data_IF_959212355264
#
_entry.id   IF_959212355264
#
_cell.length_a   1.000
_cell.length_b   1.000
_cell.length_c   1.000
_cell.angle_alpha   90.00
_cell.angle_beta   90.00
_cell.angle_gamma   90.00
#
_symmetry.space_group_name_H-M   'P 1'
#
loop_
_entity.id
_entity.type
_entity.pdbx_description
1 polymer ?
#
# COMPACT_ATOMS: atom_id res chain seq x y z
N UNK A 1 46.58 -50.91 28.33
CA UNK A 1 47.39 -50.34 27.22
C UNK A 1 46.81 -48.98 26.60
N UNK A 2 47.69 -47.98 27.39
CA UNK A 2 48.84 -47.14 26.50
C UNK A 2 48.70 -46.31 26.10
N UNK A 3 48.49 -45.03 25.95
CA UNK A 3 48.71 -43.48 25.98
C UNK A 3 50.57 -43.92 25.57
N UNK A 4 51.52 -42.71 24.91
CA UNK A 4 50.83 -41.04 24.65
C UNK A 4 51.06 -40.31 24.09
N UNK A 5 50.56 -39.15 23.52
CA UNK A 5 51.53 -38.05 23.10
C UNK A 5 50.67 -36.65 22.50
N UNK A 6 50.65 -35.78 23.35
CA UNK A 6 50.98 -34.45 23.56
C UNK A 6 51.81 -33.38 22.64
N UNK A 7 51.54 -33.04 21.96
CA UNK A 7 52.11 -31.63 21.93
C UNK A 7 51.02 -30.05 21.49
N UNK A 8 50.86 -29.60 22.44
CA UNK A 8 51.17 -28.00 22.09
C UNK A 8 51.92 -27.09 21.19
N UNK A 9 51.34 -26.54 20.63
CA UNK A 9 51.61 -24.88 20.54
C UNK A 9 50.87 -23.96 19.81
N UNK A 10 50.81 -23.10 20.80
CA UNK A 10 50.18 -21.56 20.58
C UNK A 10 51.41 -20.53 20.01
N UNK A 11 50.32 -19.64 19.57
CA UNK A 11 50.43 -18.57 18.29
C UNK A 11 51.92 -17.87 18.42
N UNK A 12 51.92 -17.21 17.09
CA UNK A 12 52.05 -15.65 17.66
C UNK A 12 51.22 -14.94 16.98
N UNK A 13 51.87 -13.47 17.82
CA UNK A 13 51.29 -12.47 18.05
C UNK A 13 52.01 -11.39 17.13
N UNK A 14 51.37 -10.53 16.88
CA UNK A 14 51.60 -9.02 16.48
C UNK A 14 52.70 -8.74 14.98
N UNK A 15 52.46 -7.88 14.44
CA UNK A 15 53.14 -6.53 14.14
C UNK A 15 52.89 -5.68 12.50
N UNK A 16 52.92 -4.97 12.28
CA UNK A 16 53.58 -3.51 12.61
C UNK A 16 53.10 -2.42 11.30
N UNK A 17 52.89 -1.24 11.86
CA UNK A 17 52.98 0.48 11.90
C UNK A 17 53.47 0.37 10.46
N UNK A 18 52.70 1.40 9.66
CA UNK A 18 52.97 2.35 8.76
C UNK A 18 52.43 3.79 8.78
N UNK A 19 53.18 4.38 9.87
CA UNK A 19 53.17 6.37 10.14
C UNK A 19 53.93 6.48 9.26
N UNK A 20 53.17 7.59 8.19
CA UNK A 20 53.82 8.81 8.00
C UNK A 20 53.37 9.99 8.52
N UNK A 21 54.66 10.31 8.79
CA UNK A 21 55.07 11.59 9.70
C UNK A 21 55.19 12.78 8.46
N UNK A 22 54.91 13.93 9.14
CA UNK A 22 54.71 15.34 9.04
C UNK A 22 56.26 15.75 8.23
N UNK A 23 56.62 16.10 7.27
CA UNK A 23 57.75 17.30 7.42
C UNK A 23 57.63 18.38 6.28
N UNK A 24 57.01 19.87 6.25
CA UNK A 24 58.22 21.32 6.88
C UNK A 24 58.16 21.68 5.16
N UNK A 25 57.98 23.01 4.85
CA UNK A 25 57.98 23.79 4.71
C UNK A 25 59.06 24.71 3.88
N UNK A 26 58.60 24.92 2.40
CA UNK A 26 59.24 26.42 1.93
C UNK A 26 58.99 27.35 1.83
N UNK A 27 58.68 28.71 2.01
CA UNK A 27 58.27 29.55 1.37
C UNK A 27 59.19 30.41 0.12
N UNK A 28 58.77 30.93 -0.70
CA UNK A 28 59.49 31.78 -1.39
C UNK A 28 58.24 33.07 -1.69
N UNK A 29 58.55 33.82 -1.71
CA UNK A 29 57.89 35.37 -1.88
C UNK A 29 58.18 35.77 -3.28
N UNK A 30 57.43 36.07 -4.05
CA UNK A 30 57.34 37.29 -5.07
C UNK A 30 56.38 37.43 -5.62
N UNK A 31 56.13 38.99 -5.46
CA UNK A 31 54.98 40.05 -5.41
C UNK A 31 54.57 40.27 -7.37
N UNK A 32 53.63 40.59 -7.26
CA UNK A 32 53.35 41.36 -8.48
C UNK A 32 51.93 40.78 -9.56
N UNK A 33 51.28 42.00 -9.58
CA UNK A 33 50.24 42.58 -10.82
C UNK A 33 48.80 41.96 -10.63
N UNK A 34 47.74 42.61 -9.59
CA UNK A 34 46.68 42.80 -10.18
C UNK A 34 45.97 43.12 -11.27
N UNK A 35 45.59 41.76 -11.56
CA UNK A 35 44.55 42.10 -12.53
C UNK A 35 42.87 41.01 -12.62
N UNK A 36 41.94 41.87 -12.36
CA UNK A 36 40.68 41.16 -12.01
C UNK A 36 40.19 40.22 -12.24
N UNK A 37 39.64 39.21 -11.82
CA UNK A 37 39.17 37.60 -11.90
C UNK A 37 37.92 37.97 -11.34
N UNK A 38 36.61 38.58 -11.82
CA UNK A 38 35.55 38.47 -12.05
C UNK A 38 35.37 36.77 -11.62
N UNK A 39 34.89 37.04 -10.29
CA UNK A 39 34.34 35.21 -9.37
C UNK A 39 33.22 35.14 -10.56
N UNK A 40 33.36 34.05 -11.50
CA UNK A 40 32.14 33.64 -12.19
C UNK A 40 31.89 32.25 -10.69
N UNK A 41 30.22 32.88 -9.99
CA UNK A 41 29.78 31.91 -9.16
C UNK A 41 29.63 31.20 -10.31
N UNK A 42 30.43 29.74 -9.54
CA UNK A 42 29.87 28.45 -10.20
C UNK A 42 28.18 28.25 -9.23
N UNK A 43 27.76 27.64 -10.01
CA UNK A 43 26.03 27.67 -9.49
C UNK A 43 26.19 26.38 -8.12
N UNK A 44 25.86 26.28 -7.29
CA UNK A 44 26.21 25.62 -6.61
C UNK A 44 24.95 24.60 -6.57
N UNK A 45 25.77 23.34 -7.80
CA UNK A 45 24.37 22.23 -8.49
C UNK A 45 25.03 21.13 -7.43
N UNK A 46 24.43 21.14 -6.23
CA UNK A 46 24.40 20.02 -5.00
C UNK A 46 23.08 20.09 -4.14
N UNK A 47 21.85 20.48 -5.12
CA UNK A 47 20.50 19.99 -4.74
C UNK A 47 20.49 19.16 -5.52
N UNK A 48 20.80 17.58 -4.75
CA UNK A 48 20.10 16.01 -4.63
C UNK A 48 18.13 16.60 -4.80
N UNK A 49 17.98 15.95 -5.93
CA UNK A 49 16.28 15.79 -5.63
C UNK A 49 15.93 14.93 -4.90
N UNK A 50 15.49 15.85 -3.75
CA UNK A 50 14.33 14.39 -3.46
C UNK A 50 14.84 13.93 -1.85
N UNK A 51 15.86 14.66 -1.43
CA UNK A 51 15.84 14.19 0.31
C UNK A 51 15.03 14.91 1.17
N UNK A 52 13.65 14.48 1.58
CA UNK A 52 12.48 14.82 2.50
C UNK A 52 13.30 15.28 3.41
N UNK A 53 13.53 16.60 3.57
CA UNK A 53 13.26 17.14 4.90
C UNK A 53 12.82 16.33 6.56
N UNK A 54 13.27 16.08 7.56
CA UNK A 54 12.47 15.70 8.64
C UNK A 54 11.52 16.85 9.15
N UNK A 55 10.61 17.88 8.36
CA UNK A 55 9.56 18.60 8.33
C UNK A 55 8.46 17.83 7.36
N UNK A 56 8.90 17.04 6.69
CA UNK A 56 7.75 16.52 5.25
C UNK A 56 6.52 16.33 6.51
N UNK A 57 5.27 16.28 6.01
CA UNK A 57 3.88 15.47 6.72
C UNK A 57 3.73 14.12 5.77
N UNK A 58 2.60 13.80 6.40
CA UNK A 58 2.46 12.56 6.24
C UNK A 58 2.38 12.30 4.73
N UNK A 59 2.24 11.74 3.77
CA UNK A 59 2.62 11.28 2.62
C UNK A 59 1.57 10.26 1.89
N UNK A 60 1.40 10.85 0.97
CA UNK A 60 -0.15 9.31 0.31
C UNK A 60 0.64 8.99 -0.93
N UNK A 61 0.33 7.97 -1.31
CA UNK A 61 0.97 7.24 -2.60
C UNK A 61 -0.15 6.80 -3.40
N UNK A 62 -0.20 7.43 -4.56
CA UNK A 62 -1.59 7.29 -5.04
C UNK A 62 -1.06 6.29 -6.53
N UNK A 63 -1.51 5.35 -6.53
CA UNK A 63 -1.34 4.18 -8.14
C UNK A 63 -2.37 4.89 -8.88
N UNK A 64 -1.39 4.90 -9.93
CA UNK A 64 -1.91 6.11 -11.61
C UNK A 64 -1.70 4.56 -12.28
N UNK A 65 -2.01 3.98 -13.81
CA UNK A 65 -1.73 3.31 -14.63
C UNK A 65 -0.29 3.25 -14.63
N UNK A 66 0.69 4.07 -15.00
CA UNK A 66 1.82 3.56 -15.41
C UNK A 66 2.96 4.41 -14.62
N UNK A 67 2.68 5.04 -12.99
CA UNK A 67 3.25 5.65 -12.23
C UNK A 67 2.28 5.80 -10.70
N UNK A 68 3.49 6.03 -9.92
CA UNK A 68 2.54 6.03 -8.55
C UNK A 68 3.34 7.69 -8.25
N UNK A 69 2.06 8.20 -7.60
CA UNK A 69 2.41 10.11 -7.43
C UNK A 69 2.26 10.20 -6.18
N UNK A 70 3.40 10.76 -5.25
CA UNK A 70 3.43 11.14 -4.19
C UNK A 70 2.48 12.15 -4.00
N UNK A 71 1.56 12.33 -2.76
CA UNK A 71 0.42 13.50 -2.36
C UNK A 71 1.03 13.63 -1.00
N UNK A 72 1.58 14.83 -0.80
CA UNK A 72 1.74 15.49 0.82
C UNK A 72 0.36 15.73 1.09
N UNK A 73 0.22 15.14 2.44
CA UNK A 73 -1.16 15.06 2.53
C UNK A 73 -1.70 16.87 3.37
N UNK A 74 -0.80 17.26 3.93
CA UNK A 74 -0.99 18.78 4.40
C UNK A 74 -1.38 19.62 3.63
N UNK A 75 -0.42 19.57 2.70
CA UNK A 75 -0.32 20.98 1.43
C UNK A 75 -1.22 20.38 0.98
N UNK A 76 -2.04 19.18 0.44
CA UNK A 76 -2.60 18.52 -0.67
C UNK A 76 -1.66 18.65 -2.34
N UNK A 77 -0.47 19.09 -2.02
CA UNK A 77 0.10 19.07 -3.36
C UNK A 77 0.58 17.68 -3.71
N UNK A 78 0.17 17.32 -5.27
CA UNK A 78 1.00 16.15 -5.76
C UNK A 78 2.51 16.40 -6.01
N UNK A 79 3.16 15.33 -5.82
CA UNK A 79 4.47 15.57 -6.42
C UNK A 79 4.93 14.99 -7.51
N UNK A 80 6.10 15.13 -8.12
CA UNK A 80 6.55 14.16 -9.51
C UNK A 80 6.05 12.73 -9.36
N UNK A 81 5.30 12.16 -10.39
CA UNK A 81 5.11 10.89 -10.46
C UNK A 81 6.17 10.01 -10.89
N UNK A 82 6.35 8.99 -10.14
CA UNK A 82 7.62 7.96 -9.72
C UNK A 82 6.66 7.37 -10.91
N UNK A 83 7.32 6.76 -12.25
CA UNK A 83 7.08 6.05 -13.15
C UNK A 83 7.38 4.49 -13.06
N UNK A 84 6.63 3.42 -13.32
CA UNK A 84 6.37 2.23 -13.66
C UNK A 84 6.97 1.22 -14.36
N UNK A 85 8.28 0.75 -14.54
CA UNK A 85 9.26 -0.17 -15.39
C UNK A 85 8.37 -1.41 -15.78
N UNK A 86 6.99 -0.91 -16.00
CA UNK A 86 6.06 -2.34 -16.38
C UNK A 86 5.58 -1.99 -17.55
N UNK A 87 6.31 -1.43 -18.63
CA UNK A 87 6.47 -1.46 -20.47
C UNK A 87 5.86 -1.38 -20.77
N UNK A 88 4.04 -1.20 -20.09
CA UNK A 88 2.58 -0.34 -20.53
C UNK A 88 1.87 -0.25 -19.44
N UNK A 89 0.54 0.01 -20.64
CA UNK A 89 -0.46 0.16 -19.28
C UNK A 89 -1.32 -1.19 -19.01
N UNK A 90 -1.01 -1.99 -17.75
CA UNK A 90 -2.03 -2.89 -17.42
C UNK A 90 -3.31 -2.56 -17.49
N UNK A 91 -3.81 -3.84 -17.52
CA UNK A 91 -5.78 -4.25 -17.21
C UNK A 91 -6.27 -3.13 -16.04
N UNK A 92 -6.95 -2.11 -16.10
CA UNK A 92 -7.52 -1.37 -14.91
C UNK A 92 -8.32 -2.50 -13.90
N UNK A 93 -7.62 -2.29 -12.80
CA UNK A 93 -7.96 -2.89 -12.09
C UNK A 93 -6.83 -3.70 -11.29
N UNK A 94 -5.98 -4.26 -11.73
CA UNK A 94 -4.99 -5.09 -11.28
C UNK A 94 -3.84 -4.08 -10.53
N UNK A 95 -4.05 -3.67 -9.83
CA UNK A 95 -2.92 -2.71 -9.13
C UNK A 95 -3.40 -2.87 -7.20
N UNK A 96 -2.43 -2.96 -6.69
CA UNK A 96 -2.35 -2.83 -5.52
C UNK A 96 -1.17 -2.18 -5.07
N UNK A 97 -1.21 -0.86 -3.71
CA UNK A 97 -0.46 -0.75 -3.61
C UNK A 97 -0.04 -0.53 -1.41
N UNK A 98 0.72 -1.15 -1.11
CA UNK A 98 1.75 -0.97 0.41
C UNK A 98 2.89 -0.25 0.65
N UNK A 99 3.19 0.33 1.76
CA UNK A 99 4.00 0.69 2.53
C UNK A 99 4.69 0.00 3.83
N UNK A 100 6.38 -0.10 3.02
CA UNK A 100 6.84 -1.16 4.96
C UNK A 100 7.05 0.03 6.24
N UNK A 101 6.46 -0.80 7.23
CA UNK A 101 6.73 -0.02 8.51
C UNK A 101 7.63 1.14 8.78
N UNK A 102 8.93 0.71 7.91
CA UNK A 102 9.84 1.81 8.10
C UNK A 102 9.85 3.04 7.31
N UNK A 103 8.92 2.97 6.50
CA UNK A 103 8.53 4.41 5.56
C UNK A 103 9.60 4.18 4.74
N UNK A 104 10.34 3.24 4.12
CA UNK A 104 11.65 3.66 3.03
C UNK A 104 10.85 3.50 1.96
N UNK A 105 10.48 1.79 1.82
CA UNK A 105 9.88 1.50 0.73
C UNK A 105 8.44 1.41 0.54
N UNK A 106 7.93 1.74 -0.50
CA UNK A 106 6.49 1.16 -1.57
C UNK A 106 6.57 0.13 -2.45
N UNK A 107 5.93 -0.75 -2.20
CA UNK A 107 5.75 -2.03 -3.24
C UNK A 107 4.17 -1.95 -4.00
N UNK A 108 4.04 -2.18 -5.25
CA UNK A 108 3.22 -2.16 -6.32
C UNK A 108 3.30 -3.25 -6.47
N UNK A 109 2.26 -3.96 -6.13
CA UNK A 109 1.70 -5.20 -7.29
C UNK A 109 0.63 -5.04 -8.23
N UNK A 110 1.36 -5.38 -9.89
CA UNK A 110 0.35 -5.08 -10.97
C UNK A 110 0.95 -5.97 -11.83
N UNK A 111 0.76 -5.96 -13.34
CA UNK A 111 1.28 -6.89 -14.76
C UNK A 111 2.01 -5.85 -15.50
N UNK A 112 3.05 -6.55 -15.62
CA UNK A 112 3.64 -6.07 -16.89
C UNK A 112 3.36 -6.53 -18.15
N UNK A 113 3.13 -5.87 -18.91
CA UNK A 113 2.79 -6.10 -20.80
C UNK A 113 3.03 -5.38 -21.93
N UNK A 114 4.88 -5.75 -21.54
CA UNK A 114 5.80 -5.41 -22.71
C UNK A 114 4.72 -5.80 -23.58
N UNK A 115 6.02 -5.04 -24.53
CA UNK A 115 5.44 -5.48 -25.93
C UNK A 115 6.43 -6.66 -26.91
N UNK A 116 5.72 -7.55 -27.35
CA UNK A 116 5.96 -9.08 -28.12
C UNK A 116 6.11 -9.97 -26.94
N UNK A 117 5.85 -9.52 -25.36
CA UNK A 117 6.11 -10.44 -24.00
C UNK A 117 4.80 -11.21 -23.64
N UNK A 118 4.49 -11.74 -23.17
CA UNK A 118 3.32 -12.56 -22.54
C UNK A 118 3.16 -11.40 -20.99
N UNK A 119 1.91 -11.40 -20.91
CA UNK A 119 1.84 -10.58 -19.60
C UNK A 119 1.92 -11.81 -18.52
N UNK A 120 3.08 -10.73 -17.76
CA UNK A 120 3.33 -11.56 -15.91
C UNK A 120 2.95 -10.54 -14.92
N UNK A 121 2.44 -11.18 -13.98
CA UNK A 121 2.58 -10.61 -12.84
C UNK A 121 3.68 -10.22 -11.92
N UNK A 122 4.21 -8.32 -11.67
CA UNK A 122 5.02 -8.01 -10.79
C UNK A 122 4.67 -7.35 -9.89
N UNK A 123 6.04 -7.81 -8.99
CA UNK A 123 6.03 -6.51 -7.58
C UNK A 123 6.93 -6.14 -7.97
N UNK A 124 6.70 -4.00 -8.00
CA UNK A 124 8.01 -3.26 -8.06
C UNK A 124 7.87 -2.43 -6.91
N UNK A 125 9.25 -2.55 -6.00
CA UNK A 125 9.60 -1.95 -5.37
C UNK A 125 9.97 -0.33 -5.43
N UNK A 126 9.46 0.90 -4.61
CA UNK A 126 9.71 1.94 -4.82
C UNK A 126 10.57 2.18 -3.52
N UNK A 127 11.93 3.10 -4.07
CA UNK A 127 12.35 3.57 -2.99
C UNK A 127 11.97 5.05 -2.76
N UNK A 128 11.69 5.17 -1.44
CA UNK A 128 10.89 6.33 -1.43
C UNK A 128 11.60 7.47 -0.56
N UNK A 129 12.70 7.62 -0.29
CA UNK A 129 13.84 8.22 0.05
C UNK A 129 14.41 9.03 -1.70
N UNK A 130 14.67 7.91 -2.40
CA UNK A 130 15.14 8.68 -4.06
C UNK A 130 13.84 9.03 -4.97
N UNK A 131 12.94 8.41 -4.59
CA UNK A 131 11.32 8.61 -5.35
C UNK A 131 11.89 7.54 -6.27
N UNK A 132 12.08 6.43 -6.43
CA UNK A 132 12.62 5.71 -7.57
C UNK A 132 12.19 4.27 -7.56
N UNK A 133 11.71 3.98 -8.98
CA UNK A 133 10.90 3.04 -8.84
C UNK A 133 12.17 1.55 -9.07
N UNK A 134 12.09 0.95 -8.30
CA UNK A 134 13.45 -0.43 -9.18
C UNK A 134 12.84 -1.19 -9.97
N UNK A 135 13.65 -2.14 -10.33
CA UNK A 135 13.52 -3.31 -11.26
C UNK A 135 12.36 -4.09 -10.79
N UNK A 136 11.50 -4.41 -11.69
CA UNK A 136 10.16 -5.36 -11.30
C UNK A 136 10.55 -6.49 -10.34
N UNK A 137 10.03 -7.24 -10.51
CA UNK A 137 10.81 -8.78 -9.31
C UNK A 137 9.24 -9.34 -10.48
N UNK A 138 9.30 -10.37 -10.49
CA UNK A 138 7.96 -11.42 -11.40
C UNK A 138 7.67 -12.31 -10.43
N UNK A 139 6.36 -12.31 -10.24
CA UNK A 139 5.59 -13.06 -9.43
C UNK A 139 5.48 -14.31 -9.96
N UNK A 140 5.32 -16.03 -9.86
CA UNK A 140 4.90 -16.96 -9.93
C UNK A 140 3.48 -16.75 -10.23
N UNK A 141 2.81 -17.61 -11.19
CA UNK A 141 1.17 -17.64 -11.21
C UNK A 141 0.78 -16.37 -12.31
N UNK A 142 -0.70 -16.92 -12.51
CA UNK A 142 -1.29 -15.91 -13.35
C UNK A 142 -2.63 -15.46 -12.64
N UNK A 143 -3.04 -14.49 -13.45
CA UNK A 143 -4.57 -13.28 -13.50
C UNK A 143 -3.98 -12.09 -12.75
N UNK A 144 -5.36 -11.98 -12.21
CA UNK A 144 -5.12 -11.05 -11.49
C UNK A 144 -4.50 -10.53 -9.98
N UNK A 145 -3.27 -8.77 -10.21
CA UNK A 145 -2.87 -8.37 -9.43
C UNK A 145 -3.03 -7.44 -8.36
N UNK A 146 -4.59 -8.15 -7.60
CA UNK A 146 -4.90 -7.02 -6.86
C UNK A 146 -4.78 -6.66 -5.33
N UNK A 147 -3.92 -7.55 -5.01
CA UNK A 147 -3.69 -7.24 -2.99
C UNK A 147 -2.03 -7.40 -2.91
N UNK A 148 -1.71 -6.16 -2.03
CA UNK A 148 -0.29 -6.87 -1.47
C UNK A 148 -0.42 -6.13 0.12
N UNK A 149 0.33 -6.58 0.94
CA UNK A 149 0.57 -6.54 2.18
C UNK A 149 1.94 -6.90 2.96
N UNK A 150 2.87 -5.95 3.39
CA UNK A 150 3.78 -5.70 4.33
C UNK A 150 3.57 -6.42 5.35
N UNK A 151 4.40 -8.02 5.98
CA UNK A 151 4.03 -8.81 7.15
C UNK A 151 4.71 -7.74 8.03
N UNK A 152 4.15 -8.02 9.27
CA UNK A 152 4.93 -7.60 10.85
C UNK A 152 6.45 -8.20 10.55
N UNK A 153 7.12 -7.00 11.00
CA UNK A 153 8.85 -6.99 11.16
C UNK A 153 9.23 -6.34 10.11
N UNK A 154 8.49 -6.44 8.47
CA UNK A 154 9.08 -5.57 7.32
C UNK A 154 10.31 -6.19 6.66
N UNK A 155 10.37 -7.41 6.59
CA UNK A 155 10.61 -7.71 5.72
C UNK A 155 10.69 -8.70 4.77
N UNK A 156 9.40 -9.07 4.77
CA UNK A 156 8.48 -10.05 3.31
C UNK A 156 7.09 -9.15 3.42
N UNK A 157 7.56 -9.22 1.99
CA UNK A 157 5.93 -8.75 1.35
C UNK A 157 5.23 -9.67 0.82
N UNK A 158 4.00 -10.00 0.93
CA UNK A 158 2.77 -10.76 0.57
C UNK A 158 2.38 -10.08 -0.56
N UNK A 159 2.41 -10.70 -2.47
CA UNK A 159 1.60 -10.08 -3.21
C UNK A 159 0.81 -11.15 -3.55
N UNK A 160 -0.05 -10.90 -4.15
CA UNK A 160 -1.28 -11.47 -4.72
C UNK A 160 -0.81 -11.95 -6.04
N UNK A 161 -0.91 -12.91 -6.87
CA UNK A 161 -1.00 -13.18 -8.41
C UNK A 161 -2.13 -14.87 -9.02
N UNK A 162 -2.84 -14.01 -9.13
CA UNK A 162 -4.35 -15.14 -9.27
C UNK A 162 -4.56 -15.69 -7.61
N UNK A 163 -4.46 -17.04 -7.88
CA UNK A 163 -4.84 -17.71 -7.14
C UNK A 163 -3.65 -17.92 -5.96
N UNK A 164 -2.81 -17.37 -5.84
CA UNK A 164 -1.49 -17.31 -4.93
C UNK A 164 -1.24 -16.22 -4.32
N UNK A 165 -0.53 -16.76 -3.20
CA UNK A 165 0.12 -15.58 -2.62
C UNK A 165 1.30 -16.24 -2.67
N UNK A 166 2.48 -15.14 -2.96
CA UNK A 166 4.01 -14.89 -3.09
C UNK A 166 4.57 -14.26 -2.32
N UNK A 167 5.27 -14.83 -1.39
CA UNK A 167 6.28 -14.22 -0.23
C UNK A 167 7.56 -13.73 -1.12
N UNK A 168 7.80 -12.43 -0.77
CA UNK A 168 8.93 -11.87 -1.56
C UNK A 168 10.02 -11.17 -0.37
N UNK A 169 11.19 -11.67 -0.47
CA UNK A 169 11.94 -11.09 1.00
C UNK A 169 12.57 -9.20 0.45
N UNK A 170 12.63 -8.55 0.90
CA UNK A 170 12.50 -7.19 0.76
C UNK A 170 13.99 -6.71 0.68
N UNK A 171 14.89 -7.43 1.60
CA UNK A 171 16.36 -6.97 1.45
C UNK A 171 16.79 -7.97 0.56
N UNK A 172 16.45 -9.04 0.29
CA UNK A 172 17.13 -9.80 -0.99
C UNK A 172 16.64 -10.08 -2.24
N UNK A 173 15.54 -9.32 -2.38
CA UNK A 173 14.24 -9.52 -3.79
C UNK A 173 14.09 -11.14 -4.12
N UNK A 174 14.47 -11.80 -2.88
CA UNK A 174 13.84 -13.65 -3.62
C UNK A 174 12.46 -13.72 -3.16
N UNK A 175 12.02 -14.70 -4.36
CA UNK A 175 10.68 -14.77 -4.44
C UNK A 175 10.84 -16.17 -3.52
N UNK A 176 9.74 -16.46 -2.45
CA UNK A 176 9.75 -17.37 -1.66
C UNK A 176 8.57 -18.37 -2.44
N UNK A 177 8.49 -19.41 -1.67
CA UNK A 177 7.01 -20.76 -2.19
C UNK A 177 6.19 -19.80 -1.87
N UNK A 178 5.10 -19.94 -3.08
CA UNK A 178 4.14 -19.66 -3.10
C UNK A 178 3.28 -20.54 -2.46
N UNK A 179 2.24 -19.58 -1.91
CA UNK A 179 1.05 -20.54 -1.44
C UNK A 179 -0.33 -20.94 -2.38
N UNK A 180 -0.57 -22.02 -2.81
CA UNK A 180 -1.62 -21.62 -3.80
C UNK A 180 -2.75 -22.08 -2.77
N UNK A 181 -4.15 -20.88 -2.89
CA UNK A 181 -5.47 -21.50 -2.42
C UNK A 181 -6.24 -22.51 -2.49
N UNK A 182 -5.75 -22.54 -4.22
CA UNK A 182 -6.66 -23.48 -4.81
C UNK A 182 -7.24 -22.90 -6.03
N UNK A 183 -8.26 -23.45 -6.64
CA UNK A 183 -8.92 -23.19 -8.38
C UNK A 183 -9.96 -22.39 -7.74
N UNK A 184 -10.50 -21.58 -8.38
CA UNK A 184 -11.47 -20.69 -8.63
C UNK A 184 -11.23 -19.91 -7.27
N UNK A 185 -9.90 -19.94 -6.38
CA UNK A 185 -9.83 -19.04 -5.45
C UNK A 185 -9.21 -17.28 -5.72
N UNK A 186 -10.02 -16.88 -6.86
CA UNK A 186 -8.92 -15.32 -7.08
C UNK A 186 -8.64 -14.77 -5.66
N UNK A 187 -7.44 -14.25 -5.48
CA UNK A 187 -7.45 -13.13 -4.35
C UNK A 187 -7.66 -11.78 -4.91
N UNK A 188 -8.54 -11.04 -4.19
CA UNK A 188 -9.31 -9.76 -4.72
C UNK A 188 -8.42 -8.63 -3.22
N UNK A 189 -8.53 -9.79 -2.56
CA UNK A 189 -8.24 -8.52 -1.05
C UNK A 189 -7.48 -8.80 -0.18
N UNK A 190 -6.49 -8.51 0.57
CA UNK A 190 -5.36 -9.12 1.90
C UNK A 190 -5.52 -7.93 3.29
N UNK A 191 -5.72 -8.67 4.27
CA UNK A 191 -5.16 -7.64 5.65
C UNK A 191 -4.85 -8.84 6.60
N UNK A 192 -3.44 -8.34 7.58
CA UNK A 192 -2.99 -9.03 7.90
C UNK A 192 -3.24 -8.57 9.74
N UNK A 193 -3.49 -9.18 10.22
CA UNK A 193 -4.28 -9.19 11.72
C UNK A 193 -2.83 -8.76 12.32
N UNK A 194 -3.52 -7.03 13.40
CA UNK A 194 -2.23 -6.58 13.75
C UNK A 194 -1.77 -7.16 14.83
N UNK A 195 -2.41 -8.39 15.55
CA UNK A 195 -2.56 -8.95 16.61
C UNK A 195 -1.89 -10.37 16.50
N UNK A 196 -2.17 -10.97 15.43
CA UNK A 196 -1.68 -12.29 15.08
C UNK A 196 -0.79 -12.74 14.24
N UNK A 197 -0.37 -13.99 13.71
CA UNK A 197 0.84 -13.81 11.94
C UNK A 197 -0.56 -14.77 11.74
N UNK A 198 -1.87 -13.94 11.39
CA UNK A 198 -2.96 -14.28 10.23
C UNK A 198 -2.91 -12.86 9.32
N UNK A 199 -3.15 -13.98 8.03
CA UNK A 199 -3.52 -12.84 7.19
C UNK A 199 -4.92 -13.43 6.30
N UNK A 200 -5.93 -12.73 6.63
CA UNK A 200 -7.23 -12.58 5.83
C UNK A 200 -6.98 -12.90 4.61
N UNK A 201 -7.63 -13.71 3.51
CA UNK A 201 -7.57 -13.92 2.01
C UNK A 201 -8.75 -13.34 1.69
N UNK A 202 -9.10 -12.63 0.76
CA UNK A 202 -10.53 -12.27 0.46
C UNK A 202 -10.39 -12.84 -1.13
N UNK A 203 -11.13 -13.49 -1.55
CA UNK A 203 -11.52 -14.24 -3.01
C UNK A 203 -12.70 -14.88 -2.90
N UNK A 204 -13.49 -15.07 -4.54
CA UNK A 204 -14.44 -15.51 -5.20
C UNK A 204 -15.22 -16.46 -4.00
N UNK A 205 -14.49 -17.49 -3.02
CA UNK A 205 -14.99 -18.29 -2.24
C UNK A 205 -15.44 -17.77 -0.80
N UNK A 206 -15.54 -16.47 -0.54
CA UNK A 206 -15.36 -16.06 1.02
C UNK A 206 -13.39 -15.59 1.57
N UNK A 207 -13.57 -16.09 2.65
CA UNK A 207 -12.51 -15.30 3.48
C UNK A 207 -11.84 -16.39 3.98
N UNK A 208 -10.45 -16.90 3.75
CA UNK A 208 -9.17 -17.81 3.74
C UNK A 208 -8.61 -16.90 5.09
N UNK A 209 -8.64 -17.92 6.27
CA UNK A 209 -7.23 -17.60 6.98
C UNK A 209 -6.00 -17.91 6.71
N UNK A 210 -4.90 -17.45 6.71
CA UNK A 210 -4.07 -17.75 6.23
C UNK A 210 -2.75 -17.94 7.62
N UNK A 211 -2.37 -18.52 7.83
CA UNK A 211 -1.61 -18.58 9.22
C UNK A 211 0.17 -18.45 8.37
N UNK A 212 0.35 -17.30 8.57
CA UNK A 212 1.61 -16.79 7.92
C UNK A 212 3.07 -17.07 8.03
N UNK A 213 3.19 -17.60 9.43
CA UNK A 213 4.21 -18.38 10.52
C UNK A 213 4.48 -19.98 9.52
N UNK A 214 3.30 -20.53 9.24
CA UNK A 214 2.93 -21.84 8.75
C UNK A 214 3.13 -22.10 7.59
N UNK A 215 3.00 -20.81 6.42
CA UNK A 215 2.60 -20.71 5.39
C UNK A 215 1.06 -21.40 4.81
N UNK A 216 0.48 -21.89 5.48
CA UNK A 216 -1.19 -22.56 5.82
C UNK A 216 -2.10 -22.18 5.28
N UNK A 217 -3.39 -22.28 4.33
CA UNK A 217 -4.45 -21.85 4.38
C UNK A 217 -5.46 -22.83 5.59
N UNK A 218 -6.33 -22.02 6.32
CA UNK A 218 -7.59 -22.39 7.33
C UNK A 218 -8.23 -22.83 5.66
N UNK A 219 -9.98 -23.02 6.84
CA UNK A 219 -10.91 -23.40 6.23
C UNK A 219 -11.20 -22.00 5.05
N UNK A 220 -12.14 -22.03 4.30
CA UNK A 220 -12.84 -21.05 3.81
C UNK A 220 -13.98 -20.50 4.87
N UNK A 221 -14.14 -18.64 5.23
CA UNK A 221 -15.49 -18.42 5.93
C UNK A 221 -16.35 -17.98 4.86
N UNK A 222 -17.36 -18.80 5.05
CA UNK A 222 -18.55 -18.57 3.76
C UNK A 222 -19.05 -17.25 4.39
N UNK A 223 -18.88 -16.20 3.47
CA UNK A 223 -19.65 -14.96 3.82
C UNK A 223 -20.87 -14.84 3.42
N UNK A 224 -20.95 -15.35 2.84
CA UNK A 224 -22.43 -15.42 2.03
C UNK A 224 -22.43 -14.09 0.89
N UNK A 225 -21.45 -13.13 0.55
CA UNK A 225 -20.88 -12.26 -0.20
C UNK A 225 -20.67 -12.90 -1.46
N UNK A 226 -20.79 -12.27 -2.91
CA UNK A 226 -20.14 -12.32 -3.80
C UNK A 226 -19.00 -11.35 -4.17
N UNK A 227 -17.90 -11.00 -5.10
CA UNK A 227 -17.28 -10.00 -5.09
C UNK A 227 -17.91 -8.58 -5.59
N UNK A 228 -17.48 -7.58 -5.33
CA UNK A 228 -18.10 -6.05 -6.13
C UNK A 228 -17.49 -6.31 -7.60
N UNK A 229 -18.09 -5.75 -8.66
CA UNK A 229 -17.52 -5.69 -9.62
C UNK A 229 -16.07 -4.27 -9.54
N UNK A 230 -16.26 -3.58 -8.68
CA UNK A 230 -15.17 -2.87 -8.56
C UNK A 230 -14.23 -3.37 -7.21
N UNK A 231 -13.57 -4.60 -7.52
CA UNK A 231 -12.81 -5.11 -6.45
C UNK A 231 -11.45 -4.08 -6.02
N UNK A 232 -11.49 -3.45 -4.63
CA UNK A 232 -10.52 -2.74 -4.39
C UNK A 232 -9.84 -3.88 -3.66
N UNK A 233 -8.12 -3.64 -3.19
CA UNK A 233 -7.03 -4.38 -2.31
C UNK A 233 -7.69 -4.43 -0.97
N UNK A 234 -8.66 -2.81 -0.86
CA UNK A 234 -8.93 -2.62 0.62
C UNK A 234 -10.49 -2.48 0.52
N UNK A 235 -11.40 -4.18 0.45
CA UNK A 235 -12.57 -4.66 0.52
C UNK A 235 -12.74 -5.39 1.63
N UNK A 236 -11.27 -5.68 2.62
CA UNK A 236 -11.92 -5.97 3.85
C UNK A 236 -10.59 -4.97 4.93
N UNK A 237 -11.54 -5.08 6.15
CA UNK A 237 -10.00 -4.30 7.04
C UNK A 237 -10.14 -5.15 8.48
N UNK A 238 -9.83 -5.43 9.30
CA UNK A 238 -9.61 -5.84 10.73
C UNK A 238 -9.61 -4.60 11.56
N UNK A 239 -10.26 -5.05 12.70
CA UNK A 239 -9.96 -3.96 13.51
C UNK A 239 -8.45 -4.11 13.98
N UNK A 240 -8.50 -2.96 15.51
CA UNK A 240 -7.08 -2.75 15.83
C UNK A 240 -6.43 -3.82 16.90
N UNK A 241 -8.16 -4.42 17.42
CA UNK A 241 -8.06 -5.13 18.59
C UNK A 241 -7.53 -6.42 18.05
N UNK A 242 -7.26 -6.77 16.48
CA UNK A 242 -7.63 -8.29 15.88
C UNK A 242 -8.84 -8.82 16.17
N UNK A 243 -9.55 -8.39 16.81
CA UNK A 243 -10.90 -9.24 17.16
C UNK A 243 -12.07 -9.30 16.01
N UNK A 244 -12.26 -8.60 14.91
CA UNK A 244 -13.15 -8.58 14.39
C UNK A 244 -12.53 -7.98 12.41
N UNK A 245 -12.66 -9.16 11.47
CA UNK A 245 -12.71 -8.65 10.30
C UNK A 245 -13.88 -8.41 9.84
N UNK A 246 -13.71 -6.89 9.18
CA UNK A 246 -14.84 -6.63 8.15
C UNK A 246 -14.76 -7.10 6.83
N UNK A 247 -15.86 -7.44 5.73
CA UNK A 247 -15.74 -7.68 4.88
C UNK A 247 -16.89 -6.93 4.06
N UNK A 248 -16.07 -6.09 3.08
CA UNK A 248 -17.70 -5.41 1.77
C UNK A 248 -17.78 -6.68 0.82
N UNK A 249 -19.20 -6.65 0.15
CA UNK A 249 -18.81 -7.09 -1.27
C UNK A 249 -20.70 -7.36 -1.28
N UNK A 250 -21.43 -7.70 -2.43
CA UNK A 250 -22.58 -7.42 -3.06
C UNK A 250 -23.07 -8.83 -2.40
N UNK A 251 -24.41 -8.52 -1.88
CA UNK A 251 -25.28 -9.56 -1.18
C UNK A 251 -25.56 -10.82 -2.20
N UNK A 252 -27.19 -11.26 -1.66
CA UNK A 252 -28.19 -12.05 -2.92
C UNK A 252 -28.69 -11.03 -3.67
N UNK A 253 -28.81 -11.42 -4.54
CA UNK A 253 -29.60 -10.64 -6.03
C UNK A 253 -30.23 -9.56 -5.65
N UNK A 254 -31.35 -9.24 -4.54
CA UNK A 254 -32.35 -8.73 -4.41
C UNK A 254 -32.12 -7.58 -3.08
N UNK A 255 -30.07 -7.76 -2.50
CA UNK A 255 -29.97 -7.14 -1.31
C UNK A 255 -29.29 -6.05 -1.91
N UNK A 256 -28.64 -6.14 -2.79
CA UNK A 256 -27.09 -4.91 -2.93
C UNK A 256 -26.08 -5.31 -2.47
N UNK A 257 -25.20 -4.27 -2.08
CA UNK A 257 -23.87 -3.69 -1.49
C UNK A 257 -24.42 -4.05 -0.07
N UNK A 258 -23.09 -5.45 0.59
CA UNK A 258 -23.32 -5.37 1.94
C UNK A 258 -21.84 -5.42 3.36
N UNK A 259 -21.81 -4.75 4.12
CA UNK A 259 -20.77 -5.09 4.77
C UNK A 259 -21.09 -6.35 6.18
N UNK A 260 -20.35 -7.28 6.06
CA UNK A 260 -20.51 -7.85 7.37
C UNK A 260 -19.08 -8.40 7.95
N UNK A 261 -19.59 -8.45 9.96
CA UNK A 261 -18.23 -8.58 10.63
C UNK A 261 -17.92 -9.68 10.46
N UNK A 262 -16.86 -10.33 11.17
CA UNK A 262 -16.48 -12.16 11.24
C UNK A 262 -15.71 -11.45 12.98
N UNK A 263 -16.02 -12.47 13.82
CA UNK A 263 -15.70 -12.56 14.46
C UNK A 263 -14.12 -13.12 14.38
N UNK A 264 -12.98 -12.92 14.62
CA UNK A 264 -11.36 -13.15 13.96
C UNK A 264 -11.51 -15.01 14.86
N UNK A 265 -11.81 -14.84 16.12
CA UNK A 265 -11.17 -16.46 16.70
C UNK A 265 -12.02 -17.66 16.84
N UNK A 266 -13.32 -17.27 16.06
CA UNK A 266 -14.16 -17.81 15.72
C UNK A 266 -14.65 -18.61 14.05
N UNK A 267 -14.44 -17.55 13.29
CA UNK A 267 -14.90 -17.58 12.15
C UNK A 267 -16.31 -17.27 12.16
N UNK A 268 -16.60 -16.67 13.15
CA UNK A 268 -18.42 -16.83 12.84
C UNK A 268 -18.94 -15.12 12.08
N UNK A 269 -19.96 -15.14 11.10
CA UNK A 269 -20.30 -14.73 10.57
C UNK A 269 -21.35 -13.72 10.97
N UNK A 270 -21.20 -12.64 11.48
CA UNK A 270 -22.21 -11.58 11.77
C UNK A 270 -23.08 -10.99 11.23
N UNK A 271 -24.50 -10.50 11.74
CA UNK A 271 -25.76 -9.80 10.95
C UNK A 271 -24.66 -8.61 10.27
N UNK A 272 -25.24 -9.06 8.64
CA UNK A 272 -24.62 -7.64 7.68
C UNK A 272 -25.22 -6.37 8.63
N UNK A 273 -24.51 -5.09 8.23
CA UNK A 273 -24.91 -3.63 8.42
C UNK A 273 -26.65 -3.44 8.20
N UNK A 274 -27.05 -2.90 8.73
CA UNK A 274 -28.49 -2.81 8.23
C UNK A 274 -28.71 -1.15 7.58
N UNK A 275 -28.38 -1.45 6.17
CA UNK A 275 -28.40 -0.78 5.10
C UNK A 275 -29.78 -0.75 4.65
N UNK A 276 -30.43 -1.07 5.07
CA UNK A 276 -32.23 -1.49 4.58
C UNK A 276 -33.07 -0.39 3.65
N UNK A 277 -31.91 1.23 4.25
CA UNK A 277 -32.59 2.45 4.28
C UNK A 277 -32.47 3.36 3.11
N UNK A 278 -31.25 3.07 3.07
CA UNK A 278 -30.15 3.72 2.44
C UNK A 278 -29.37 2.86 0.76
N UNK A 279 -29.38 1.48 0.83
CA UNK A 279 -28.84 0.57 0.56
C UNK A 279 -27.43 0.92 -0.16
N UNK A 280 -26.19 0.16 0.06
CA UNK A 280 -25.02 0.28 -0.18
C UNK A 280 -25.33 -0.74 -1.75
N UNK A 281 -24.77 -0.44 -2.97
CA UNK A 281 -25.05 -0.52 -3.88
C UNK A 281 -24.13 -1.51 -4.56
N UNK A 282 -22.68 -0.43 -4.61
CA UNK A 282 -21.40 -1.55 -4.88
C UNK A 282 -20.21 -0.79 -3.74
N UNK A 283 -20.13 -1.77 -2.78
CA UNK A 283 -19.19 -1.33 -2.05
C UNK A 283 -17.39 -1.99 -2.49
N UNK A 284 -16.90 -0.70 -3.19
CA UNK A 284 -15.81 -1.19 -3.52
C UNK A 284 -14.12 -1.18 -2.51
N UNK A 285 -14.59 0.00 -1.68
CA UNK A 285 -13.42 -0.73 -0.54
C UNK A 285 -14.12 -0.15 0.93
N UNK A 286 -13.35 -0.68 2.03
CA UNK A 286 -13.83 -0.11 3.11
C UNK A 286 -12.16 0.12 4.05
N UNK A 287 -12.70 0.80 5.19
CA UNK A 287 -11.33 1.32 6.22
C UNK A 287 -12.01 1.98 6.96
N UNK A 288 -11.44 1.27 8.35
CA UNK A 288 -11.92 2.06 9.63
C UNK A 288 -11.14 3.21 10.04
N UNK A 289 -11.39 4.12 10.85
CA UNK A 289 -10.96 5.19 11.54
C UNK A 289 -10.31 5.21 12.36
N UNK A 290 -9.23 5.74 12.83
CA UNK A 290 -7.75 5.78 13.41
C UNK A 290 -7.68 5.26 14.33
N UNK A 291 -9.44 5.87 15.61
CA UNK A 291 -9.63 5.46 16.69
C UNK A 291 -10.63 3.68 16.85
N UNK A 292 -10.72 3.16 15.59
CA UNK A 292 -11.50 2.34 15.34
C UNK A 292 -13.12 2.36 15.38
N UNK A 293 -13.72 3.72 15.91
CA UNK A 293 -14.66 4.08 15.67
C UNK A 293 -15.74 3.78 14.58
N UNK A 294 -15.95 4.09 13.68
CA UNK A 294 -16.37 3.95 12.85
C UNK A 294 -16.08 3.42 11.50
N UNK A 295 -16.14 2.27 10.41
CA UNK A 295 -16.04 1.50 9.49
C UNK A 295 -16.61 2.77 8.53
N UNK A 296 -15.76 3.03 7.35
CA UNK A 296 -16.38 4.20 6.31
C UNK A 296 -16.47 2.89 5.04
N UNK A 297 -17.06 2.80 4.12
CA UNK A 297 -17.21 2.37 3.04
C UNK A 297 -17.87 3.32 1.58
N UNK A 298 -16.67 2.99 0.62
CA UNK A 298 -16.93 3.35 -0.83
C UNK A 298 -17.85 2.74 -1.73
N UNK A 299 -18.72 3.47 -1.72
CA UNK A 299 -20.13 3.20 -2.61
C UNK A 299 -19.53 3.18 -4.40
N UNK A 300 -19.27 3.10 -4.70
CA UNK A 300 -18.99 3.24 -6.16
C UNK A 300 -20.17 3.62 -6.62
N UNK A 301 -21.17 2.44 -6.64
CA UNK A 301 -22.62 3.02 -7.87
C UNK A 301 -23.23 4.29 -7.49
N UNK A 302 -23.30 4.99 -6.22
CA UNK A 302 -24.05 6.03 -5.92
C UNK A 302 -22.89 7.27 -5.59
N UNK A 303 -21.55 6.69 -5.53
CA UNK A 303 -20.62 8.11 -5.25
C UNK A 303 -21.26 8.72 -3.56
N UNK A 304 -21.21 7.77 -2.63
CA UNK A 304 -21.32 7.73 -1.63
C UNK A 304 -20.62 6.91 -0.33
N UNK A 305 -20.58 7.86 0.65
CA UNK A 305 -19.41 7.14 1.51
C UNK A 305 -20.35 7.02 2.53
N UNK A 306 -20.71 6.01 3.00
CA UNK A 306 -21.39 5.02 4.00
C UNK A 306 -20.88 4.88 5.53
N UNK A 307 -21.72 5.16 6.61
CA UNK A 307 -20.46 5.46 7.85
C UNK A 307 -21.51 4.33 8.70
N UNK A 308 -20.49 3.28 9.01
CA UNK A 308 -20.83 2.18 10.21
C UNK A 308 -19.76 2.55 11.82
N UNK A 309 -21.12 2.87 12.74
CA UNK A 309 -20.61 3.13 14.13
C UNK A 309 -20.54 1.53 14.37
N UNK A 310 -18.78 1.12 15.01
CA UNK A 310 -18.61 -0.32 14.93
C UNK A 310 -19.43 -0.66 16.40
N UNK A 311 -19.72 -0.24 17.28
CA UNK A 311 -20.15 -0.04 18.30
C UNK A 311 -22.00 -0.25 18.41
N UNK A 312 -22.35 0.28 17.34
CA UNK A 312 -23.56 -0.30 17.08
C UNK A 312 -23.86 -0.53 15.21
N UNK A 313 -23.86 -1.42 14.80
CA UNK A 313 -22.83 -1.79 13.31
C UNK A 313 -24.39 -1.83 12.99
N UNK A 314 -25.50 -2.33 13.32
CA UNK A 314 -27.01 -2.48 12.89
C UNK A 314 -27.73 -0.94 12.67
N UNK A 315 -26.81 0.17 12.82
CA UNK A 315 -27.65 1.37 12.63
C UNK A 315 -26.55 2.45 12.33
N UNK A 316 -26.16 2.09 10.75
CA UNK A 316 -25.75 2.46 10.31
C UNK A 316 -25.86 4.32 10.01
N UNK A 317 -25.38 5.32 10.25
CA UNK A 317 -25.53 6.71 9.67
C UNK A 317 -25.74 7.09 7.97
N UNK A 318 -26.21 8.13 8.31
CA UNK A 318 -26.45 9.01 6.88
C UNK A 318 -25.55 8.70 5.84
N UNK A 319 -25.61 8.04 4.85
CA UNK A 319 -24.86 8.24 3.83
C UNK A 319 -24.01 9.90 3.04
N UNK A 320 -22.86 10.09 3.35
CA UNK A 320 -22.86 10.87 2.78
C UNK A 320 -21.91 11.12 0.84
N UNK A 321 -23.03 12.17 0.63
CA UNK A 321 -22.26 11.74 -1.20
C UNK A 321 -21.20 12.74 -1.56
N UNK A 322 -20.39 11.94 -2.40
CA UNK A 322 -19.13 12.89 -3.06
C UNK A 322 -19.64 13.99 -3.31
N UNK A 323 -18.98 15.42 -3.19
CA UNK A 323 -18.55 16.51 -4.43
C UNK A 323 -18.99 16.18 -5.88
N UNK A 324 -20.04 16.20 -6.29
CA UNK A 324 -19.68 16.11 -7.80
C UNK A 324 -18.47 17.46 -8.47
N UNK A 325 -17.26 16.81 -8.49
CA UNK A 325 -16.07 17.70 -9.08
C UNK A 325 -16.71 19.09 -9.73
N UNK A 326 -16.23 20.36 -9.43
CA UNK A 326 -16.57 21.50 -9.75
C UNK A 326 -16.24 21.71 -11.41
N UNK A 327 -16.73 20.63 -12.37
CA UNK A 327 -16.53 20.77 -13.63
C UNK A 327 -17.42 21.07 -14.46
N UNK A 328 -17.93 22.07 -15.40
CA UNK A 328 -19.04 22.48 -15.45
C UNK A 328 -19.42 21.77 -16.74
N UNK A 329 -19.22 20.29 -17.33
CA UNK A 329 -19.58 19.45 -17.86
C UNK A 329 -20.50 18.18 -17.33
N UNK A 330 -22.07 18.50 -17.39
CA UNK A 330 -22.96 17.70 -17.14
C UNK A 330 -22.12 16.06 -17.51
N UNK A 331 -21.13 15.42 -16.98
CA UNK A 331 -20.44 14.27 -17.74
C UNK A 331 -21.48 13.43 -17.24
N UNK A 332 -22.11 12.79 -17.92
CA UNK A 332 -22.35 11.17 -17.81
C UNK A 332 -21.11 10.18 -17.39
N UNK A 333 -21.53 10.03 -16.17
CA UNK A 333 -20.53 8.58 -14.99
C UNK A 333 -19.35 9.58 -14.40
N UNK A 334 -19.45 9.45 -12.95
CA UNK A 334 -18.34 8.33 -12.03
C UNK A 334 -17.30 9.18 -12.14
N UNK A 335 -17.53 9.77 -11.41
CA UNK A 335 -16.60 10.59 -10.04
C UNK A 335 -16.43 9.37 -8.92
N UNK A 336 -16.84 8.03 -9.06
CA UNK A 336 -17.00 6.83 -8.43
C UNK A 336 -15.43 6.69 -7.72
N UNK A 337 -16.28 6.31 -5.86
CA UNK A 337 -14.71 6.07 -5.10
C UNK A 337 -14.36 4.35 -5.59
N UNK A 338 -13.05 4.60 -5.66
CA UNK A 338 -12.28 3.43 -6.28
C UNK A 338 -11.94 2.98 -4.40
N UNK A 339 -11.51 3.91 -3.61
CA UNK A 339 -10.04 3.33 -2.78
C UNK A 339 -10.61 4.55 -1.75
N UNK A 340 -10.57 3.94 -0.61
CA UNK A 340 -10.65 4.77 1.02
C UNK A 340 -9.91 4.31 1.98
N UNK A 341 -8.68 5.05 2.05
CA UNK A 341 -8.25 4.77 3.02
C UNK A 341 -7.76 6.41 4.53
N UNK A 342 -7.43 5.33 5.89
CA UNK A 342 -7.01 6.13 6.77
C UNK A 342 -5.84 6.26 6.88
N UNK A 343 -5.42 7.61 7.11
CA UNK A 343 -3.47 8.08 7.47
C UNK A 343 -3.54 7.74 8.96
N UNK A 344 -2.22 7.50 9.06
CA UNK A 344 -1.36 7.44 10.92
C UNK A 344 -1.40 8.36 11.23
N UNK A 345 -1.72 8.82 12.22
CA UNK A 345 -1.94 10.41 13.01
C UNK A 345 -3.28 11.31 12.40
N UNK A 346 -3.56 10.77 11.31
CA UNK A 346 -5.05 11.63 11.28
C UNK A 346 -6.78 11.54 11.46
N UNK A 347 -6.94 12.16 11.71
CA UNK A 347 -8.61 11.78 12.42
C UNK A 347 -9.26 11.64 11.19
N UNK A 348 -8.56 12.17 9.34
CA UNK A 348 -9.49 11.61 8.23
C UNK A 348 -8.93 11.09 7.69
N UNK A 349 -9.52 10.53 6.55
CA UNK A 349 -9.72 9.47 5.38
C UNK A 349 -9.25 10.19 4.38
N UNK A 350 -9.06 9.52 3.13
CA UNK A 350 -8.69 9.95 1.99
C UNK A 350 -9.48 8.91 0.96
N UNK A 351 -10.38 9.39 0.15
CA UNK A 351 -11.19 8.88 -0.88
C UNK A 351 -10.41 9.19 -2.26
N UNK A 352 -9.96 7.81 -2.63
CA UNK A 352 -9.60 7.78 -4.55
C UNK A 352 -10.51 7.82 -5.25
N UNK A 353 -10.47 8.56 -6.25
CA UNK A 353 -11.93 8.19 -7.44
C UNK A 353 -11.14 7.94 -8.75
N UNK A 354 -12.20 7.42 -9.52
CA UNK A 354 -11.96 6.40 -10.67
C UNK A 354 -11.04 7.60 -11.81
N UNK A 355 -11.59 8.71 -11.58
CA UNK A 355 -10.77 9.95 -12.17
C UNK A 355 -9.72 10.07 -11.58
N UNK A 356 -9.67 9.61 -10.46
CA UNK A 356 -8.34 10.34 -10.13
C UNK A 356 -7.32 11.35 -9.52
N UNK A 357 -8.62 11.84 -8.65
CA UNK A 357 -9.17 12.92 -7.76
C UNK A 357 -8.86 12.01 -6.34
N UNK A 358 -8.38 12.79 -5.23
CA UNK A 358 -8.06 12.38 -3.91
C UNK A 358 -8.74 13.19 -3.28
N UNK A 359 -10.08 12.92 -2.60
CA UNK A 359 -10.79 13.67 -1.34
C UNK A 359 -10.53 13.32 0.21
N UNK A 360 -9.63 14.38 0.68
CA UNK A 360 -9.95 14.80 2.17
C UNK A 360 -11.20 13.95 2.70
N UNK A 361 -11.89 14.00 3.50
CA UNK A 361 -12.71 13.23 4.48
C UNK A 361 -12.56 12.93 5.86
N UNK A 362 -13.19 14.05 6.62
CA UNK A 362 -13.67 14.34 8.18
C UNK A 362 -14.90 13.57 8.84
N UNK A 363 -14.37 12.03 9.00
CA UNK A 363 -15.57 11.24 9.49
C UNK A 363 -15.90 11.81 10.93
N UNK A 364 -15.69 13.11 11.57
CA UNK A 364 -16.75 13.21 12.52
C UNK A 364 -17.44 14.10 12.35
N UNK A 365 -16.93 15.40 11.07
CA UNK A 365 -17.47 16.25 11.08
C UNK A 365 -18.72 16.17 9.85
N UNK A 366 -18.51 14.99 9.19
CA UNK A 366 -18.78 14.18 8.11
C UNK A 366 -18.54 15.82 6.87
N UNK A 367 -17.23 16.04 6.57
CA UNK A 367 -17.02 17.05 5.47
C UNK A 367 -16.05 16.54 4.86
N UNK A 368 -16.40 17.07 3.46
CA UNK A 368 -15.11 16.97 2.47
C UNK A 368 -14.15 18.00 2.32
N UNK A 369 -12.79 17.53 2.22
CA UNK A 369 -11.89 18.94 2.05
C UNK A 369 -11.69 19.22 0.50
N UNK A 370 -10.64 19.86 0.20
CA UNK A 370 -10.47 20.45 -1.17
C UNK A 370 -9.87 19.58 -1.67
N UNK A 371 -10.70 18.86 -3.12
CA UNK A 371 -10.23 17.71 -3.86
C UNK A 371 -8.85 18.09 -4.96
N UNK A 372 -7.95 17.24 -4.68
CA UNK A 372 -6.56 17.07 -5.89
C UNK A 372 -6.96 16.08 -6.44
N UNK A 373 -6.60 16.95 -7.78
CA UNK A 373 -6.75 15.62 -9.13
C UNK A 373 -5.22 15.48 -9.05
N UNK A 374 -5.01 14.25 -8.91
CA UNK A 374 -3.28 13.56 -9.27
C UNK A 374 -3.12 12.57 -10.47
N UNK A 375 -4.15 11.98 -10.86
CA UNK A 375 -3.92 11.46 -12.04
C UNK A 375 -5.10 11.19 -12.74
N UNK A 376 -5.12 10.30 -13.90
CA UNK A 376 -6.75 9.76 -14.51
C UNK A 376 -6.52 8.15 -14.61
N UNK A 377 -7.35 7.63 -13.98
CA UNK A 377 -7.48 6.60 -13.82
C UNK A 377 -6.83 6.06 -12.25
N UNK A 378 -6.97 6.62 -10.96
CA UNK A 378 -6.55 6.01 -10.03
C UNK A 378 -7.31 5.11 -10.06
N UNK A 379 -6.14 3.90 -9.12
CA UNK A 379 -6.78 2.49 -8.62
C UNK A 379 -7.17 2.47 -6.92
N UNK A 380 -5.83 3.16 -6.45
CA UNK A 380 -5.88 2.49 -4.99
C UNK A 380 -4.81 3.51 -4.78
N UNK A 381 -4.84 3.79 -3.18
CA UNK A 381 -3.67 4.38 -2.12
C UNK A 381 -3.77 3.57 -0.49
N UNK A 382 -2.16 4.34 -0.78
CA UNK A 382 -1.58 3.83 0.68
C UNK A 382 -0.75 5.72 1.14
N UNK A 383 -0.87 5.52 2.92
CA UNK A 383 -0.30 5.86 3.54
C UNK A 383 0.79 6.15 3.84
N UNK A 384 2.03 6.65 3.93
CA UNK A 384 3.08 5.66 4.39
C UNK A 384 3.28 7.17 5.52
N UNK A 385 4.02 5.92 6.55
CA UNK A 385 4.12 6.39 7.90
C UNK A 385 5.07 7.53 7.74
N UNK A 386 5.01 8.39 8.76
CA UNK A 386 6.65 9.49 8.31
C UNK A 386 7.58 8.62 8.73
N UNK A 387 9.11 8.88 7.86
CA UNK A 387 10.18 8.05 8.63
C UNK A 387 10.45 8.86 10.30
#
# INVERSE_FOLDING_TARGET
>A
MEDPTRRDRNPPTESSWCRWTTTSALAILMAGILTGCSTLAIPDSSALPGSRGAAAGPVGYVVCPTAVTPLELRSRTPEAPILLPIGGTPPLGDFAITTSSDGRWAFVVTQSTAPGRPTTNVLVPIDLATQRAARPIALPGHGATSAVVVMHGGRTVLAASGTTIVPVDIATRAVGMPLDLGPGRTVVGMALSPTSPTLYVLGSGGVVPVATDKATAGLPIVTGLTLSSVSSPHGLVVSADGSTLFVAGQGPPDYGGRVVPIATATGVVGAPAGFDRFGISDPAAVALTTDGSRLLVADSADNWIDIVPVADFANPLAPVRLPSGGTTAAASGTDHPTDIVTGPGSTGAFIVTGHGTVLPYDPTHQTFGRAVRVCSGATSMTVGGTP
#
